data_IF_190438610979
#
_entry.id   IF_190438610979
#
_cell.length_a   1.000
_cell.length_b   1.000
_cell.length_c   1.000
_cell.angle_alpha   90.00
_cell.angle_beta   90.00
_cell.angle_gamma   90.00
#
_symmetry.space_group_name_H-M   'P 1'
#
loop_
_entity.id
_entity.type
_entity.pdbx_description
1 polymer ?
2 polymer ?
3 non-polymer ?
4 non-polymer ?
5 non-polymer ?
6 non-polymer ?
7 non-polymer ?
8 non-polymer ?
9 non-polymer ?
10 water ?
#
# COMPACT_ATOMS: atom_id res chain seq x y z
N UNK A 2 -12.01 8.20 10.92
CA UNK A 2 -11.45 7.12 10.13
C UNK A 2 -11.32 5.88 11.03
N UNK A 3 -11.81 4.75 10.55
CA UNK A 3 -11.77 3.53 11.36
C UNK A 3 -11.71 2.31 10.44
N UNK A 4 -10.97 1.30 10.89
CA UNK A 4 -10.84 0.09 10.10
C UNK A 4 -12.13 -0.70 10.12
N UNK A 5 -12.41 -1.40 9.02
CA UNK A 5 -13.62 -2.20 8.90
C UNK A 5 -13.26 -3.56 8.30
N UNK A 6 -14.18 -4.51 8.45
CA UNK A 6 -13.97 -5.88 8.00
C UNK A 6 -15.26 -6.42 7.40
N UNK A 7 -15.14 -7.16 6.32
CA UNK A 7 -16.23 -7.89 5.69
C UNK A 7 -15.82 -9.36 5.67
N UNK A 8 -16.77 -10.25 5.96
CA UNK A 8 -16.50 -11.67 5.83
C UNK A 8 -17.64 -12.34 5.07
N UNK A 9 -17.29 -13.13 4.06
CA UNK A 9 -18.27 -13.92 3.34
C UNK A 9 -17.58 -15.14 2.74
N UNK A 10 -18.26 -16.28 2.81
CA UNK A 10 -17.77 -17.54 2.23
C UNK A 10 -16.36 -17.86 2.71
N UNK A 11 -16.06 -17.55 3.96
CA UNK A 11 -14.76 -17.84 4.54
C UNK A 11 -13.66 -16.86 4.16
N UNK A 13 -12.13 -12.97 4.38
CA UNK A 13 -12.21 -11.69 5.06
C UNK A 13 -11.56 -10.58 4.25
N UNK A 14 -12.34 -9.52 3.99
CA UNK A 14 -11.84 -8.32 3.33
C UNK A 14 -11.58 -7.25 4.39
N UNK A 15 -10.44 -6.59 4.31
CA UNK A 15 -10.08 -5.57 5.28
C UNK A 15 -10.05 -4.21 4.62
N UNK A 16 -10.66 -3.23 5.29
CA UNK A 16 -10.76 -1.93 4.68
C UNK A 16 -10.72 -0.76 5.64
N UNK A 19 -14.34 6.16 6.24
CA UNK A 19 -14.31 7.55 6.66
C UNK A 19 -15.74 8.06 6.74
N UNK A 20 -16.04 8.82 7.79
CA UNK A 20 -17.30 9.51 7.96
C UNK A 20 -17.05 10.95 8.37
N UNK A 21 -17.89 11.88 7.94
CA UNK A 21 -17.73 13.29 8.33
C UNK A 21 -17.95 13.47 9.83
N UNK A 22 -17.06 14.24 10.47
CA UNK A 22 -17.20 14.53 11.89
C UNK A 22 -18.39 15.45 12.15
N UNK A 23 -18.54 16.49 11.33
CA UNK A 23 -19.54 17.52 11.60
C UNK A 23 -20.95 16.99 11.38
N UNK A 24 -21.17 16.24 10.30
CA UNK A 24 -22.52 15.85 9.92
C UNK A 24 -23.08 14.82 10.88
N UNK A 25 -24.37 14.94 11.19
CA UNK A 25 -25.10 13.96 11.98
C UNK A 25 -26.19 13.34 11.12
N UNK A 26 -26.42 12.05 11.29
CA UNK A 26 -27.40 11.33 10.50
C UNK A 26 -26.77 10.51 9.40
N UNK A 27 -27.58 10.20 8.39
CA UNK A 27 -27.11 9.42 7.25
C UNK A 27 -26.36 10.32 6.27
N UNK A 28 -25.24 9.82 5.75
CA UNK A 28 -24.37 10.62 4.90
C UNK A 28 -24.19 9.91 3.58
N UNK A 29 -23.82 10.64 2.52
CA UNK A 29 -23.45 9.99 1.26
C UNK A 29 -22.15 9.20 1.43
N UNK A 31 -18.92 7.10 -0.79
CA UNK A 31 -18.19 6.75 -2.00
C UNK A 31 -17.40 5.48 -1.73
N UNK A 32 -17.60 4.46 -2.58
CA UNK A 32 -16.85 3.22 -2.50
C UNK A 32 -15.73 3.26 -3.54
N UNK A 34 -12.52 1.38 -5.52
CA UNK A 34 -11.93 0.10 -5.90
C UNK A 34 -10.53 0.33 -6.45
N UNK A 35 -9.55 -0.37 -5.88
CA UNK A 35 -8.17 -0.20 -6.30
C UNK A 35 -7.89 -1.05 -7.55
N UNK A 36 -6.69 -0.87 -8.11
CA UNK A 36 -6.32 -1.47 -9.36
C UNK A 36 -5.49 -2.75 -9.19
N UNK A 37 -4.98 -3.22 -10.34
CA UNK A 37 -4.29 -4.50 -10.48
C UNK A 37 -2.90 -4.42 -9.85
N UNK A 38 -2.66 -5.25 -8.83
CA UNK A 38 -1.51 -5.24 -7.92
C UNK A 38 -1.51 -4.05 -6.97
N UNK A 39 -2.54 -3.20 -7.01
CA UNK A 39 -2.66 -2.11 -6.05
C UNK A 39 -3.29 -2.60 -4.75
N UNK A 40 -3.56 -1.63 -3.88
CA UNK A 40 -4.27 -1.87 -2.63
C UNK A 40 -5.02 -0.60 -2.26
N UNK A 41 -5.77 -0.67 -1.15
CA UNK A 41 -6.74 0.38 -0.81
C UNK A 41 -6.09 1.72 -0.50
N UNK A 42 -4.78 1.76 -0.21
CA UNK A 42 -4.10 3.04 -0.07
C UNK A 42 -3.79 3.63 -1.45
N UNK A 43 -3.51 2.76 -2.41
CA UNK A 43 -3.17 3.07 -3.79
C UNK A 43 -1.95 3.95 -3.96
N UNK A 44 -1.61 4.23 -5.22
CA UNK A 44 -0.35 4.88 -5.56
C UNK A 44 -0.22 6.23 -4.86
N UNK A 45 0.96 6.48 -4.29
CA UNK A 45 1.29 7.65 -3.48
C UNK A 45 0.16 8.06 -2.54
N UNK A 46 -0.54 7.07 -1.97
CA UNK A 46 -1.60 7.27 -0.98
C UNK A 46 -2.78 8.06 -1.56
N UNK A 47 -3.01 7.98 -2.87
CA UNK A 47 -4.01 8.86 -3.48
C UNK A 47 -5.43 8.50 -2.99
N UNK A 48 -5.70 7.23 -2.69
CA UNK A 48 -7.03 6.89 -2.18
C UNK A 48 -7.25 7.43 -0.78
N UNK A 49 -6.23 7.36 0.08
CA UNK A 49 -6.33 7.95 1.41
C UNK A 49 -6.59 9.44 1.31
N UNK A 50 -5.86 10.12 0.43
CA UNK A 50 -6.03 11.56 0.25
C UNK A 50 -7.41 11.87 -0.28
N UNK A 52 -10.18 10.05 0.25
CA UNK A 52 -11.10 9.84 1.36
C UNK A 52 -11.14 11.06 2.27
N UNK A 53 -9.98 11.62 2.60
CA UNK A 53 -9.95 12.75 3.51
C UNK A 53 -10.49 14.01 2.86
N UNK A 54 -10.31 14.15 1.54
CA UNK A 54 -10.89 15.30 0.84
C UNK A 54 -12.41 15.21 0.81
N UNK A 55 -12.95 14.00 0.58
CA UNK A 55 -14.41 13.82 0.62
C UNK A 55 -14.96 14.09 2.01
N UNK A 56 -14.29 13.59 3.04
CA UNK A 56 -14.73 13.81 4.42
C UNK A 56 -14.91 15.30 4.70
N UNK A 57 -14.04 16.14 4.12
CA UNK A 57 -14.12 17.58 4.37
C UNK A 57 -15.39 18.21 3.82
N UNK A 58 -16.03 17.60 2.82
CA UNK A 58 -17.23 18.17 2.21
C UNK A 58 -18.49 17.40 2.61
N UNK A 59 -18.40 16.52 3.60
CA UNK A 59 -19.56 15.84 4.12
C UNK A 59 -19.85 14.50 3.50
N UNK A 60 -18.89 13.87 2.85
CA UNK A 60 -19.09 12.64 2.09
C UNK A 60 -18.21 11.55 2.69
N UNK A 61 -18.84 10.46 3.12
CA UNK A 61 -18.10 9.33 3.65
C UNK A 61 -17.58 8.44 2.54
N UNK A 62 -16.73 7.48 2.94
CA UNK A 62 -16.16 6.58 1.96
C UNK A 62 -15.75 5.29 2.63
N UNK A 63 -15.61 4.24 1.81
CA UNK A 63 -14.97 3.00 2.23
C UNK A 63 -14.00 2.59 1.13
N UNK A 64 -12.90 1.96 1.56
CA UNK A 64 -11.87 1.43 0.67
C UNK A 64 -11.45 0.09 1.23
N UNK A 65 -11.68 -0.98 0.47
CA UNK A 65 -11.27 -2.32 0.87
C UNK A 65 -10.17 -2.85 -0.05
N UNK A 66 -9.36 -3.78 0.49
CA UNK A 66 -8.49 -4.58 -0.36
C UNK A 66 -9.29 -5.75 -0.90
N UNK A 67 -9.21 -5.96 -2.21
CA UNK A 67 -9.83 -7.16 -2.79
C UNK A 67 -9.18 -8.40 -2.23
N UNK A 68 -9.95 -9.49 -2.19
CA UNK A 68 -9.41 -10.78 -1.79
C UNK A 68 -8.20 -11.11 -2.64
N UNK A 69 -7.09 -11.48 -1.99
CA UNK A 69 -5.84 -11.75 -2.66
C UNK A 69 -4.88 -10.58 -2.72
N UNK A 70 -5.27 -9.40 -2.25
CA UNK A 70 -4.42 -8.21 -2.28
C UNK A 70 -4.32 -7.56 -0.92
N UNK A 71 -3.19 -6.91 -0.67
CA UNK A 71 -3.07 -5.99 0.46
C UNK A 71 -3.27 -6.66 1.80
N UNK A 72 -4.14 -6.04 2.62
CA UNK A 72 -4.41 -6.53 3.97
C UNK A 72 -5.46 -7.62 4.01
N UNK A 73 -6.23 -7.80 2.94
CA UNK A 73 -7.29 -8.78 2.96
C UNK A 73 -6.71 -10.20 2.92
N UNK A 74 -7.59 -11.18 3.14
CA UNK A 74 -7.21 -12.59 3.05
C UNK A 74 -6.88 -12.97 1.61
N UNK A 75 -6.23 -14.12 1.46
CA UNK A 75 -6.04 -14.78 0.19
C UNK A 75 -4.70 -14.45 -0.45
N UNK A 76 -4.28 -15.31 -1.38
CA UNK A 76 -3.13 -15.03 -2.22
C UNK A 76 -3.59 -14.54 -3.59
N UNK A 77 -2.71 -13.76 -4.23
CA UNK A 77 -3.00 -13.20 -5.54
C UNK A 77 -3.37 -14.29 -6.54
N UNK A 78 -2.82 -15.50 -6.38
CA UNK A 78 -3.08 -16.59 -7.31
C UNK A 78 -4.52 -17.08 -7.26
N UNK A 79 -5.27 -16.75 -6.21
CA UNK A 79 -6.67 -17.10 -6.13
C UNK A 79 -7.58 -16.08 -6.78
N UNK A 81 -9.41 -13.62 -9.46
CA UNK A 81 -9.77 -13.37 -10.84
C UNK A 81 -10.52 -12.04 -10.89
N UNK A 82 -10.67 -11.49 -12.09
CA UNK A 82 -11.50 -10.30 -12.25
C UNK A 82 -12.89 -10.55 -11.70
N UNK A 83 -13.45 -11.73 -11.96
CA UNK A 83 -14.77 -12.07 -11.47
C UNK A 83 -14.81 -12.20 -9.95
N UNK A 84 -13.73 -12.67 -9.30
CA UNK A 84 -13.75 -12.74 -7.85
C UNK A 84 -13.68 -11.35 -7.22
N UNK A 85 -13.02 -10.39 -7.89
CA UNK A 85 -13.04 -9.01 -7.42
C UNK A 85 -14.42 -8.38 -7.65
N UNK A 86 -15.11 -8.76 -8.73
CA UNK A 86 -16.50 -8.34 -8.88
C UNK A 86 -17.35 -8.84 -7.73
N UNK A 87 -17.18 -10.10 -7.32
CA UNK A 87 -18.00 -10.57 -6.21
C UNK A 87 -17.60 -9.90 -4.90
N UNK A 88 -16.31 -9.60 -4.70
CA UNK A 88 -15.91 -8.76 -3.58
C UNK A 88 -16.66 -7.43 -3.61
N UNK A 89 -16.71 -6.80 -4.78
CA UNK A 89 -17.32 -5.48 -4.90
C UNK A 89 -18.79 -5.51 -4.54
N UNK A 90 -19.50 -6.57 -4.95
CA UNK A 90 -20.91 -6.70 -4.59
C UNK A 90 -21.07 -6.82 -3.08
N UNK A 91 -20.17 -7.57 -2.43
CA UNK A 91 -20.21 -7.68 -0.98
C UNK A 91 -19.84 -6.36 -0.31
N UNK A 92 -18.96 -5.58 -0.94
CA UNK A 92 -18.61 -4.27 -0.41
C UNK A 92 -19.80 -3.33 -0.49
N UNK A 93 -20.50 -3.34 -1.62
CA UNK A 93 -21.71 -2.54 -1.76
C UNK A 93 -22.74 -2.89 -0.71
N UNK A 95 -22.26 -4.24 2.22
CA UNK A 95 -21.74 -3.73 3.49
C UNK A 95 -22.12 -2.26 3.70
N UNK A 96 -21.84 -1.44 2.69
CA UNK A 96 -22.11 -0.01 2.76
C UNK A 96 -23.61 0.25 2.94
N UNK A 98 -25.73 -1.43 4.32
CA UNK A 98 -26.24 -1.94 5.58
C UNK A 98 -25.70 -1.18 6.78
N UNK A 99 -24.82 -0.22 6.52
CA UNK A 99 -24.32 0.63 7.60
C UNK A 99 -25.41 1.61 8.01
N UNK A 100 -25.67 1.77 9.31
CA UNK A 100 -26.73 2.70 9.73
C UNK A 100 -26.45 4.15 9.34
N UNK A 101 -25.20 4.51 9.05
CA UNK A 101 -24.86 5.89 8.72
C UNK A 101 -24.92 6.18 7.22
N UNK A 102 -25.25 5.20 6.39
CA UNK A 102 -25.27 5.38 4.95
C UNK A 102 -26.61 5.95 4.51
N UNK A 103 -26.56 6.96 3.64
CA UNK A 103 -27.75 7.40 2.92
C UNK A 103 -27.85 6.54 1.67
N UNK A 104 -28.80 5.60 1.60
CA UNK A 104 -28.82 4.65 0.47
C UNK A 104 -29.09 5.30 -0.87
N UNK A 105 -29.65 6.50 -0.90
CA UNK A 105 -29.94 7.20 -2.14
C UNK A 105 -28.74 7.96 -2.68
N UNK A 106 -27.61 7.98 -1.96
CA UNK A 106 -26.46 8.81 -2.30
C UNK A 106 -25.16 8.01 -2.16
N UNK A 107 -25.07 6.89 -2.87
CA UNK A 107 -23.88 6.06 -2.88
C UNK A 107 -23.19 6.24 -4.22
N UNK A 108 -21.91 6.63 -4.18
CA UNK A 108 -21.10 6.78 -5.37
C UNK A 108 -20.03 5.71 -5.45
N UNK A 109 -19.59 5.41 -6.67
CA UNK A 109 -18.51 4.47 -6.91
C UNK A 109 -17.33 5.20 -7.55
N UNK A 110 -16.13 4.84 -7.13
CA UNK A 110 -14.90 5.32 -7.75
C UNK A 110 -13.99 4.13 -7.99
N UNK A 111 -13.37 4.09 -9.16
CA UNK A 111 -12.42 3.02 -9.45
C UNK A 111 -11.21 3.51 -10.22
N UNK A 112 -10.04 3.01 -9.86
CA UNK A 112 -8.78 3.36 -10.50
C UNK A 112 -8.28 2.17 -11.31
N UNK A 113 -8.00 2.39 -12.59
CA UNK A 113 -7.38 1.42 -13.50
C UNK A 113 -8.28 0.19 -13.59
N UNK A 115 -9.64 -1.24 -11.26
CA UNK A 115 -10.72 -0.93 -10.35
C UNK A 115 -11.78 -0.06 -10.99
N UNK A 116 -11.39 0.75 -11.99
CA UNK A 116 -12.37 1.47 -12.79
C UNK A 116 -13.22 0.52 -13.62
N UNK A 117 -12.61 -0.55 -14.13
CA UNK A 117 -13.40 -1.56 -14.84
C UNK A 117 -14.40 -2.23 -13.92
N UNK A 118 -13.97 -2.58 -12.70
CA UNK A 118 -14.91 -3.11 -11.71
C UNK A 118 -16.01 -2.11 -11.44
N UNK A 119 -15.65 -0.83 -11.25
CA UNK A 119 -16.65 0.17 -10.90
C UNK A 119 -17.67 0.37 -12.01
N UNK A 120 -17.23 0.34 -13.27
CA UNK A 120 -18.16 0.50 -14.36
C UNK A 120 -19.16 -0.64 -14.46
N UNK A 121 -18.70 -1.86 -14.19
CA UNK A 121 -19.59 -3.01 -14.29
C UNK A 121 -20.56 -3.04 -13.12
N UNK A 122 -20.08 -2.77 -11.91
CA UNK A 122 -20.97 -2.76 -10.74
C UNK A 122 -21.99 -1.64 -10.88
N UNK A 123 -21.57 -0.48 -11.39
CA UNK A 123 -22.50 0.61 -11.64
C UNK A 123 -23.65 0.15 -12.53
N UNK A 124 -23.32 -0.55 -13.63
CA UNK A 124 -24.37 -1.02 -14.54
C UNK A 124 -25.27 -2.05 -13.87
N UNK A 125 -24.68 -2.99 -13.12
CA UNK A 125 -25.47 -4.01 -12.44
C UNK A 125 -26.45 -3.38 -11.46
N UNK A 126 -26.04 -2.31 -10.80
CA UNK A 126 -26.88 -1.68 -9.78
C UNK A 126 -27.26 -0.27 -10.21
N UNK A 128 -29.78 1.43 -10.72
CA UNK A 128 -30.88 2.17 -10.12
C UNK A 128 -30.61 2.53 -8.67
N UNK A 129 -29.44 2.12 -8.15
CA UNK A 129 -29.07 2.45 -6.78
C UNK A 129 -27.64 2.94 -6.63
N UNK A 130 -26.98 3.29 -7.73
CA UNK A 130 -25.67 3.94 -7.69
C UNK A 130 -25.86 5.35 -8.26
N UNK A 131 -25.59 6.36 -7.44
CA UNK A 131 -25.98 7.72 -7.78
C UNK A 131 -25.01 8.38 -8.75
N UNK A 132 -23.72 8.05 -8.67
CA UNK A 132 -22.72 8.67 -9.54
C UNK A 132 -21.50 7.77 -9.60
N UNK A 133 -20.72 7.93 -10.68
CA UNK A 133 -19.58 7.06 -10.98
C UNK A 133 -18.40 7.93 -11.37
N UNK A 134 -17.23 7.63 -10.81
CA UNK A 134 -15.98 8.29 -11.17
C UNK A 134 -14.98 7.22 -11.59
N UNK A 135 -14.40 7.38 -12.77
CA UNK A 135 -13.45 6.44 -13.34
C UNK A 135 -12.11 7.15 -13.48
N UNK A 136 -11.08 6.62 -12.82
CA UNK A 136 -9.71 7.13 -12.95
C UNK A 136 -8.93 6.16 -13.82
N UNK A 137 -8.43 6.65 -14.96
CA UNK A 137 -7.66 5.85 -15.91
C UNK A 137 -8.27 4.46 -16.07
N UNK A 138 -9.56 4.35 -16.39
CA UNK A 138 -10.24 3.05 -16.31
C UNK A 138 -9.72 2.07 -17.37
N UNK A 139 -9.33 0.89 -16.91
CA UNK A 139 -8.73 -0.13 -17.77
C UNK A 139 -9.80 -1.01 -18.42
N UNK A 140 -10.68 -0.36 -19.21
CA UNK A 140 -11.71 -1.12 -19.90
C UNK A 140 -11.12 -2.07 -20.93
N UNK A 141 -9.90 -1.82 -21.40
CA UNK A 141 -9.22 -2.71 -22.33
C UNK A 141 -8.37 -3.77 -21.63
N UNK A 143 -8.89 -6.87 -20.80
CA UNK A 143 -8.82 -8.17 -21.50
C UNK A 143 -7.82 -8.17 -22.64
N UNK A 144 -7.81 -7.13 -23.47
CA UNK A 144 -6.83 -7.07 -24.54
C UNK A 144 -5.41 -6.98 -23.99
N UNK A 145 -5.21 -6.17 -22.95
CA UNK A 145 -3.88 -5.99 -22.40
C UNK A 145 -3.31 -7.31 -21.87
N UNK A 146 -4.18 -8.15 -21.31
CA UNK A 146 -3.73 -9.46 -20.82
C UNK A 146 -3.46 -10.39 -21.99
N UNK A 148 -2.63 -9.72 -24.97
CA UNK A 148 -1.43 -9.30 -25.68
C UNK A 148 -0.18 -9.96 -25.12
N UNK A 149 -0.19 -10.31 -23.83
CA UNK A 149 0.96 -10.94 -23.21
C UNK A 149 1.06 -12.42 -23.53
N UNK A 150 -0.03 -13.04 -24.01
CA UNK A 150 -0.03 -14.47 -24.24
C UNK A 150 0.93 -14.89 -25.34
N UNK A 151 1.29 -13.98 -26.25
CA UNK A 151 2.22 -14.29 -27.34
C UNK A 151 3.64 -13.87 -27.00
N UNK A 152 3.88 -13.39 -25.78
CA UNK A 152 5.22 -13.02 -25.33
C UNK A 152 5.71 -14.08 -24.34
N UNK A 153 6.83 -13.79 -23.66
CA UNK A 153 7.41 -14.78 -22.77
C UNK A 153 6.45 -15.21 -21.68
N UNK A 154 5.58 -14.30 -21.21
CA UNK A 154 4.57 -14.66 -20.22
C UNK A 154 3.75 -15.86 -20.68
N UNK A 155 3.36 -15.89 -21.96
CA UNK A 155 2.53 -16.97 -22.45
C UNK A 155 3.23 -18.32 -22.42
N UNK A 156 4.53 -18.33 -22.76
CA UNK A 156 5.30 -19.57 -22.73
C UNK A 156 5.44 -20.11 -21.31
N UNK A 157 5.70 -19.23 -20.34
CA UNK A 157 5.82 -19.67 -18.96
C UNK A 157 4.48 -20.17 -18.45
N UNK A 159 2.13 -21.53 -19.97
CA UNK A 159 1.84 -22.86 -20.50
C UNK A 159 2.58 -23.95 -19.72
N UNK A 160 3.79 -23.67 -19.25
CA UNK A 160 4.55 -24.67 -18.51
C UNK A 160 4.06 -24.82 -17.07
N UNK A 161 3.65 -23.72 -16.44
CA UNK A 161 3.46 -23.70 -15.00
C UNK A 161 2.02 -23.53 -14.57
N UNK A 162 1.15 -22.99 -15.41
CA UNK A 162 -0.20 -22.64 -14.99
C UNK A 162 -0.30 -21.33 -14.27
N UNK A 163 0.81 -20.60 -14.11
CA UNK A 163 0.83 -19.27 -13.52
C UNK A 163 2.06 -18.56 -14.06
N UNK A 164 2.12 -17.25 -13.84
CA UNK A 164 3.31 -16.47 -14.15
C UNK A 164 3.59 -15.54 -12.97
N UNK A 165 4.87 -15.15 -12.85
CA UNK A 165 5.32 -14.21 -11.84
C UNK A 165 5.30 -12.82 -12.46
N UNK A 166 4.40 -11.95 -12.01
CA UNK A 166 4.33 -10.59 -12.55
C UNK A 166 5.10 -9.60 -11.69
N UNK A 167 5.97 -10.09 -10.80
CA UNK A 167 6.83 -9.23 -10.00
C UNK A 167 6.55 -9.34 -8.52
N UNK A 168 6.64 -10.54 -7.97
CA UNK A 168 6.23 -10.80 -6.61
C UNK A 168 4.76 -11.09 -6.44
N UNK A 169 4.04 -11.37 -7.53
CA UNK A 169 2.65 -11.81 -7.48
C UNK A 169 2.47 -13.00 -8.39
N UNK A 171 0.25 -14.83 -10.79
CA UNK A 171 -0.94 -14.66 -11.60
C UNK A 171 -1.37 -15.99 -12.19
N UNK A 172 -2.57 -16.44 -11.84
CA UNK A 172 -3.04 -17.76 -12.22
C UNK A 172 -3.57 -17.78 -13.65
N UNK A 173 -3.46 -18.94 -14.30
CA UNK A 173 -4.13 -19.12 -15.59
C UNK A 173 -5.64 -18.94 -15.46
N UNK A 174 -6.19 -19.18 -14.26
CA UNK A 174 -7.60 -18.90 -14.03
C UNK A 174 -7.93 -17.44 -14.33
N UNK A 175 -7.04 -16.52 -13.94
CA UNK A 175 -7.27 -15.11 -14.22
C UNK A 175 -7.35 -14.88 -15.72
N UNK A 176 -6.45 -15.50 -16.49
CA UNK A 176 -6.44 -15.26 -17.94
C UNK A 176 -7.72 -15.81 -18.57
N UNK A 177 -8.12 -17.02 -18.18
CA UNK A 177 -9.31 -17.63 -18.76
C UNK A 177 -10.56 -16.83 -18.40
N UNK A 178 -10.63 -16.34 -17.16
CA UNK A 178 -11.78 -15.56 -16.73
C UNK A 178 -11.89 -14.25 -17.50
N UNK A 179 -10.78 -13.50 -17.59
CA UNK A 179 -10.85 -12.19 -18.22
C UNK A 179 -11.00 -12.26 -19.73
N UNK A 180 -10.57 -13.37 -20.36
CA UNK A 180 -10.69 -13.47 -21.81
C UNK A 180 -12.14 -13.55 -22.26
N UNK A 181 -13.07 -13.85 -21.37
CA UNK A 181 -14.48 -13.96 -21.70
C UNK A 181 -15.27 -12.69 -21.41
N UNK A 182 -14.62 -11.65 -20.88
CA UNK A 182 -15.31 -10.44 -20.45
C UNK A 182 -15.03 -9.28 -21.41
N UNK A 183 -16.07 -8.50 -21.69
CA UNK A 183 -15.96 -7.25 -22.44
C UNK A 183 -16.43 -6.13 -21.52
N UNK A 184 -15.49 -5.32 -21.04
CA UNK A 184 -15.82 -4.30 -20.04
C UNK A 184 -16.69 -3.21 -20.65
N UNK A 185 -16.41 -2.85 -21.90
CA UNK A 185 -17.21 -1.82 -22.58
C UNK A 185 -18.67 -2.23 -22.65
N UNK A 186 -18.93 -3.48 -23.06
CA UNK A 186 -20.30 -3.97 -23.16
C UNK A 186 -20.96 -4.05 -21.79
N UNK A 187 -20.25 -4.63 -20.81
CA UNK A 187 -20.83 -4.85 -19.49
C UNK A 187 -21.11 -3.55 -18.75
N UNK A 188 -20.44 -2.47 -19.14
CA UNK A 188 -20.64 -1.18 -18.48
C UNK A 188 -21.71 -0.33 -19.14
N UNK A 189 -22.07 -0.65 -20.38
CA UNK A 189 -23.05 0.16 -21.09
C UNK A 189 -24.44 -0.03 -20.49
N UNK A 190 -25.17 1.09 -20.39
CA UNK A 190 -26.51 1.08 -19.83
C UNK A 190 -26.65 1.81 -18.51
N UNK A 191 -25.55 2.32 -17.95
CA UNK A 191 -25.60 3.15 -16.76
C UNK A 191 -25.90 4.59 -17.18
N UNK A 192 -27.01 5.13 -16.70
CA UNK A 192 -27.51 6.40 -17.20
C UNK A 192 -27.31 7.57 -16.26
N UNK A 193 -26.82 7.35 -15.04
CA UNK A 193 -26.56 8.47 -14.14
C UNK A 193 -25.23 9.11 -14.50
N UNK A 195 -21.45 10.29 -14.95
CA UNK A 195 -20.14 9.65 -14.94
C UNK A 195 -19.06 10.71 -15.12
N UNK A 196 -17.96 10.58 -14.38
CA UNK A 196 -16.79 11.41 -14.58
C UNK A 196 -15.59 10.51 -14.86
N UNK A 197 -14.87 10.80 -15.95
CA UNK A 197 -13.67 10.07 -16.32
C UNK A 197 -12.48 11.00 -16.17
N UNK A 198 -11.48 10.58 -15.40
CA UNK A 198 -10.24 11.32 -15.22
C UNK A 198 -9.11 10.51 -15.85
N UNK A 199 -8.40 11.12 -16.80
CA UNK A 199 -7.36 10.38 -17.52
C UNK A 199 -6.20 11.31 -17.83
N UNK A 200 -4.98 10.82 -17.62
CA UNK A 200 -3.78 11.56 -17.98
C UNK A 200 -3.37 11.26 -19.42
N UNK A 201 -2.91 12.30 -20.12
CA UNK A 201 -2.60 12.14 -21.54
C UNK A 201 -1.39 11.25 -21.75
N UNK A 202 -0.45 11.21 -20.81
CA UNK A 202 0.77 10.41 -20.93
C UNK A 202 0.65 9.06 -20.24
N UNK A 203 -0.56 8.59 -19.99
CA UNK A 203 -0.77 7.27 -19.40
C UNK A 203 -0.20 6.21 -20.33
N UNK A 204 0.81 5.48 -19.85
CA UNK A 204 1.44 4.42 -20.63
C UNK A 204 0.94 3.03 -20.26
N UNK A 205 0.07 2.92 -19.25
CA UNK A 205 -0.54 1.65 -18.89
C UNK A 205 -1.89 1.47 -19.59
N UNK A 206 -2.79 2.42 -19.40
CA UNK A 206 -4.07 2.48 -20.09
C UNK A 206 -4.00 3.71 -20.99
N UNK A 207 -3.77 3.52 -22.28
CA UNK A 207 -3.55 4.65 -23.17
C UNK A 207 -4.75 5.59 -23.13
N UNK A 208 -4.48 6.87 -23.27
CA UNK A 208 -5.49 7.91 -23.15
C UNK A 208 -6.66 7.68 -24.09
N UNK A 210 -8.26 5.13 -24.67
CA UNK A 210 -9.29 4.29 -24.05
C UNK A 210 -10.43 5.16 -23.52
N UNK A 211 -10.10 6.33 -22.96
CA UNK A 211 -11.15 7.23 -22.51
C UNK A 211 -11.99 7.75 -23.67
N UNK A 212 -11.37 7.95 -24.85
CA UNK A 212 -12.16 8.25 -26.04
C UNK A 212 -13.16 7.13 -26.32
N UNK A 213 -12.70 5.88 -26.29
CA UNK A 213 -13.58 4.75 -26.57
C UNK A 213 -14.73 4.68 -25.57
N UNK A 214 -14.45 4.92 -24.29
CA UNK A 214 -15.49 4.83 -23.28
C UNK A 214 -16.55 5.91 -23.50
N UNK A 215 -16.12 7.15 -23.79
CA UNK A 215 -17.07 8.21 -24.08
C UNK A 215 -17.92 7.88 -25.30
N UNK A 216 -17.32 7.20 -26.28
CA UNK A 216 -18.02 6.95 -27.54
C UNK A 216 -18.91 5.71 -27.49
N UNK A 217 -18.42 4.64 -26.85
CA UNK A 217 -19.07 3.32 -26.93
C UNK A 217 -19.92 2.99 -25.72
N UNK A 218 -19.62 3.52 -24.55
CA UNK A 218 -20.22 3.05 -23.30
C UNK A 218 -21.33 3.99 -22.82
N UNK A 219 -21.03 5.28 -22.72
CA UNK A 219 -21.96 6.23 -22.13
C UNK A 219 -22.43 7.26 -23.15
N UNK A 220 -23.52 7.93 -22.81
CA UNK A 220 -24.00 9.09 -23.55
C UNK A 220 -23.57 10.38 -22.90
N UNK A 221 -24.45 11.38 -22.98
CA UNK A 221 -24.19 12.71 -22.43
C UNK A 221 -23.99 12.71 -20.93
N UNK A 222 -24.29 11.62 -20.23
CA UNK A 222 -24.12 11.59 -18.78
C UNK A 222 -22.65 11.50 -18.36
N UNK A 223 -21.74 11.23 -19.28
CA UNK A 223 -20.32 11.11 -18.97
C UNK A 223 -19.58 12.33 -19.47
N UNK A 224 -18.70 12.87 -18.62
CA UNK A 224 -17.76 13.91 -19.03
C UNK A 224 -16.36 13.48 -18.61
N UNK A 225 -15.36 14.04 -19.27
CA UNK A 225 -13.98 13.68 -19.03
C UNK A 225 -13.20 14.90 -18.53
N UNK A 226 -12.44 14.72 -17.46
CA UNK A 226 -11.42 15.67 -17.06
C UNK A 226 -10.08 15.12 -17.53
N UNK A 227 -9.42 15.84 -18.41
CA UNK A 227 -8.14 15.45 -18.95
C UNK A 227 -7.05 16.12 -18.13
N UNK A 228 -6.13 15.33 -17.58
CA UNK A 228 -5.00 15.88 -16.85
C UNK A 228 -3.82 15.90 -17.81
N UNK A 229 -3.50 17.10 -18.29
CA UNK A 229 -2.49 17.25 -19.33
C UNK A 229 -1.14 16.75 -18.83
N UNK A 230 -0.52 15.86 -19.60
CA UNK A 230 0.84 15.34 -19.43
C UNK A 230 0.97 14.36 -18.28
N UNK A 231 -0.11 14.02 -17.58
CA UNK A 231 -0.02 13.15 -16.41
C UNK A 231 0.18 11.69 -16.82
N UNK A 232 0.84 10.95 -15.94
CA UNK A 232 1.02 9.52 -16.11
C UNK A 232 -0.18 8.76 -15.54
N UNK A 233 -0.04 7.45 -15.43
CA UNK A 233 -1.18 6.56 -15.17
C UNK A 233 -1.88 6.88 -13.85
N UNK A 234 -1.12 7.02 -12.76
CA UNK A 234 -1.72 7.26 -11.46
C UNK A 234 -1.55 8.69 -10.97
N UNK A 235 -1.34 9.64 -11.89
CA UNK A 235 -1.25 11.06 -11.54
C UNK A 235 -0.15 11.29 -10.51
N UNK A 237 2.19 13.12 -9.32
CA UNK A 237 2.80 14.40 -8.99
C UNK A 237 1.84 15.13 -8.06
N UNK A 238 2.33 16.13 -7.34
CA UNK A 238 1.46 16.88 -6.43
C UNK A 238 0.34 17.58 -7.21
N UNK A 239 0.69 18.26 -8.31
CA UNK A 239 -0.33 18.98 -9.07
C UNK A 239 -1.33 18.03 -9.72
N UNK A 240 -0.84 16.91 -10.27
CA UNK A 240 -1.74 15.99 -10.98
C UNK A 240 -2.72 15.33 -10.02
N UNK A 241 -2.24 14.82 -8.89
CA UNK A 241 -3.13 14.14 -7.96
C UNK A 241 -4.11 15.14 -7.35
N UNK A 244 -6.86 15.67 -9.90
CA UNK A 244 -7.69 14.47 -9.93
C UNK A 244 -8.65 14.44 -8.74
N UNK A 245 -8.10 14.68 -7.55
CA UNK A 245 -8.91 14.65 -6.34
C UNK A 245 -9.94 15.77 -6.35
N UNK A 246 -9.49 17.01 -6.56
CA UNK A 246 -10.40 18.14 -6.47
C UNK A 246 -11.54 18.06 -7.48
N UNK A 247 -11.24 17.64 -8.72
CA UNK A 247 -12.31 17.51 -9.72
C UNK A 247 -13.29 16.40 -9.33
N UNK A 248 -12.77 15.30 -8.78
CA UNK A 248 -13.62 14.19 -8.41
C UNK A 248 -14.46 14.52 -7.19
N UNK A 249 -13.90 15.28 -6.24
CA UNK A 249 -14.66 15.69 -5.06
C UNK A 249 -15.78 16.65 -5.45
N UNK A 250 -15.48 17.62 -6.32
CA UNK A 250 -16.51 18.57 -6.73
C UNK A 250 -17.62 17.87 -7.50
N UNK A 251 -17.25 16.88 -8.31
CA UNK A 251 -18.24 16.08 -9.02
C UNK A 251 -19.13 15.30 -8.04
N UNK A 252 -18.53 14.63 -7.07
CA UNK A 252 -19.30 13.88 -6.08
C UNK A 252 -20.13 14.81 -5.21
N UNK A 254 -21.49 17.65 -6.26
CA UNK A 254 -22.63 18.01 -7.07
C UNK A 254 -23.68 16.91 -7.12
N UNK A 255 -23.22 15.67 -7.34
CA UNK A 255 -24.14 14.57 -7.59
C UNK A 255 -24.67 13.92 -6.33
N UNK A 256 -23.87 13.83 -5.27
CA UNK A 256 -24.29 13.12 -4.07
C UNK A 256 -24.91 14.00 -3.00
N UNK A 257 -24.55 15.28 -2.92
CA UNK A 257 -25.05 16.09 -1.82
C UNK A 257 -26.45 16.64 -2.08
N UNK A 258 -26.82 16.86 -3.34
CA UNK A 258 -28.13 17.44 -3.65
C UNK A 258 -28.88 16.54 -4.63
N UNK A 259 -30.19 16.76 -4.71
CA UNK A 259 -31.07 15.97 -5.53
C UNK A 259 -32.19 15.34 -4.74
N UNK B 2 -5.56 -11.73 12.63
CA UNK B 2 -5.10 -10.43 12.15
C UNK B 2 -6.15 -9.35 12.45
N UNK B 4 -6.82 -4.79 13.00
CA UNK B 4 -6.31 -3.43 12.91
C UNK B 4 -6.07 -2.88 14.31
N UNK B 5 -5.07 -2.02 14.45
CA UNK B 5 -4.71 -1.44 15.74
C UNK B 5 -4.40 0.05 15.54
N UNK B 6 -4.42 0.79 16.64
CA UNK B 6 -4.18 2.24 16.60
C UNK B 6 -3.31 2.65 17.77
N UNK B 7 -2.51 3.68 17.54
CA UNK B 7 -1.74 4.35 18.60
C UNK B 7 -2.01 5.84 18.46
N UNK B 8 -2.39 6.49 19.55
CA UNK B 8 -2.56 7.94 19.55
C UNK B 8 -1.64 8.56 20.59
N UNK B 9 -0.77 9.46 20.15
CA UNK B 9 0.18 10.13 21.04
C UNK B 9 0.49 11.51 20.50
N UNK B 10 0.59 12.48 21.41
CA UNK B 10 0.95 13.85 21.06
C UNK B 10 0.07 14.39 19.93
N UNK B 11 -1.21 14.01 19.96
CA UNK B 11 -2.16 14.43 18.95
C UNK B 11 -2.06 13.68 17.63
N UNK B 12 -1.13 12.74 17.49
CA UNK B 12 -0.97 11.97 16.26
C UNK B 12 -1.57 10.59 16.42
N UNK B 13 -2.23 10.10 15.37
CA UNK B 13 -2.80 8.76 15.36
C UNK B 13 -2.11 7.93 14.29
N UNK B 14 -1.46 6.85 14.72
CA UNK B 14 -0.87 5.87 13.83
C UNK B 14 -1.81 4.69 13.68
N UNK B 15 -1.90 4.15 12.48
CA UNK B 15 -2.78 3.03 12.19
C UNK B 15 -1.96 1.86 11.66
N UNK B 16 -2.29 0.66 12.15
CA UNK B 16 -1.53 -0.51 11.80
C UNK B 16 -2.29 -1.82 11.85
N UNK B 19 -0.81 -9.16 14.16
CA UNK B 19 -1.00 -10.58 13.89
C UNK B 19 -0.66 -11.37 15.14
N UNK B 20 -1.49 -12.35 15.47
CA UNK B 20 -1.21 -13.32 16.52
C UNK B 20 -1.40 -14.72 15.97
N UNK B 21 -0.58 -15.67 16.39
CA UNK B 21 -0.81 -17.07 16.00
C UNK B 21 -2.18 -17.55 16.46
N UNK B 22 -2.84 -18.34 15.60
CA UNK B 22 -4.10 -18.95 16.00
C UNK B 22 -3.89 -20.18 16.87
N UNK B 23 -2.87 -20.98 16.57
CA UNK B 23 -2.72 -22.30 17.20
C UNK B 23 -1.92 -22.27 18.49
N UNK B 24 -1.40 -21.11 18.89
CA UNK B 24 -0.62 -20.99 20.10
C UNK B 24 -1.08 -19.73 20.81
N UNK B 26 -1.69 -17.24 24.56
CA UNK B 26 -0.87 -16.74 25.64
C UNK B 26 0.17 -15.74 25.13
N UNK B 27 1.25 -15.57 25.89
CA UNK B 27 2.29 -14.63 25.51
C UNK B 27 3.17 -15.23 24.42
N UNK B 28 3.32 -14.49 23.32
CA UNK B 28 4.02 -15.00 22.15
C UNK B 28 5.11 -14.02 21.76
N UNK B 29 6.13 -14.48 21.05
CA UNK B 29 7.10 -13.55 20.46
C UNK B 29 6.42 -12.58 19.50
N UNK B 31 7.32 -9.54 16.37
CA UNK B 31 8.23 -8.86 15.47
C UNK B 31 7.59 -7.55 15.03
N UNK B 32 8.28 -6.45 15.26
CA UNK B 32 7.83 -5.14 14.80
C UNK B 32 8.49 -4.85 13.46
N UNK B 34 9.10 -2.16 10.24
CA UNK B 34 9.09 -0.76 9.83
C UNK B 34 9.23 -0.66 8.31
N UNK B 35 8.30 0.05 7.68
CA UNK B 35 8.33 0.18 6.23
C UNK B 35 9.31 1.28 5.81
N UNK B 36 9.55 1.37 4.51
CA UNK B 36 10.55 2.27 3.95
C UNK B 36 9.97 3.58 3.44
N UNK B 37 10.85 4.34 2.78
CA UNK B 37 10.59 5.71 2.38
C UNK B 37 9.63 5.76 1.20
N UNK B 38 8.44 6.33 1.42
CA UNK B 38 7.25 6.37 0.55
C UNK B 38 6.51 5.03 0.55
N UNK B 39 6.98 4.03 1.29
CA UNK B 39 6.24 2.80 1.45
C UNK B 39 5.17 2.91 2.52
N UNK B 40 4.50 1.79 2.78
CA UNK B 40 3.53 1.69 3.85
C UNK B 40 3.59 0.27 4.42
N UNK B 41 2.76 0.00 5.42
CA UNK B 41 2.89 -1.21 6.22
C UNK B 41 2.64 -2.49 5.42
N UNK B 42 1.96 -2.40 4.28
CA UNK B 42 1.81 -3.56 3.41
C UNK B 42 3.09 -3.84 2.64
N UNK B 43 3.78 -2.77 2.25
CA UNK B 43 5.05 -2.75 1.54
C UNK B 43 4.99 -3.38 0.15
N UNK B 44 6.13 -3.34 -0.54
CA UNK B 44 6.18 -3.67 -1.96
C UNK B 44 5.70 -5.11 -2.20
N UNK B 45 4.84 -5.27 -3.20
CA UNK B 45 4.12 -6.50 -3.53
C UNK B 45 3.63 -7.25 -2.29
N UNK B 46 3.16 -6.50 -1.29
CA UNK B 46 2.56 -7.02 -0.07
C UNK B 46 3.55 -7.85 0.76
N UNK B 47 4.86 -7.61 0.62
CA UNK B 47 5.83 -8.50 1.25
C UNK B 47 5.71 -8.48 2.77
N UNK B 48 5.31 -7.35 3.37
CA UNK B 48 5.18 -7.33 4.83
C UNK B 48 4.00 -8.17 5.31
N UNK B 49 2.90 -8.14 4.57
CA UNK B 49 1.76 -8.99 4.92
C UNK B 49 2.15 -10.45 4.81
N UNK B 50 2.81 -10.82 3.70
CA UNK B 50 3.28 -12.19 3.54
C UNK B 50 4.20 -12.59 4.68
N UNK B 52 4.23 -11.29 7.81
CA UNK B 52 3.42 -11.44 9.01
C UNK B 52 2.73 -12.80 9.04
N UNK B 53 2.20 -13.24 7.89
CA UNK B 53 1.48 -14.51 7.86
C UNK B 53 2.44 -15.69 7.98
N UNK B 54 3.63 -15.57 7.39
CA UNK B 54 4.61 -16.65 7.55
C UNK B 54 5.08 -16.77 8.99
N UNK B 55 5.19 -15.65 9.71
CA UNK B 55 5.55 -15.68 11.12
C UNK B 55 4.46 -16.33 11.97
N UNK B 56 3.20 -15.99 11.70
CA UNK B 56 2.06 -16.62 12.38
C UNK B 56 2.18 -18.12 12.37
N UNK B 58 4.67 -20.07 12.35
CA UNK B 58 5.67 -20.68 13.23
C UNK B 58 5.49 -20.24 14.69
N UNK B 59 4.39 -19.56 14.98
CA UNK B 59 4.07 -19.20 16.35
C UNK B 59 4.54 -17.83 16.78
N UNK B 60 4.79 -16.92 15.85
CA UNK B 60 5.34 -15.59 16.13
C UNK B 60 4.35 -14.54 15.63
N UNK B 61 3.97 -13.62 16.53
CA UNK B 61 3.11 -12.51 16.17
C UNK B 61 3.91 -11.34 15.64
N UNK B 62 3.18 -10.32 15.19
CA UNK B 62 3.83 -9.14 14.63
C UNK B 62 2.88 -7.95 14.65
N UNK B 63 3.48 -6.76 14.57
CA UNK B 63 2.71 -5.55 14.28
C UNK B 63 3.44 -4.78 13.20
N UNK B 64 2.67 -4.06 12.39
CA UNK B 64 3.24 -3.15 11.40
C UNK B 64 2.31 -1.96 11.29
N UNK B 65 2.87 -0.79 11.50
CA UNK B 65 2.16 0.47 11.47
C UNK B 65 2.65 1.31 10.31
N UNK B 66 1.76 2.16 9.80
CA UNK B 66 2.19 3.25 8.94
C UNK B 66 2.78 4.36 9.79
N UNK B 67 3.97 4.82 9.44
CA UNK B 67 4.53 5.99 10.10
C UNK B 67 3.62 7.20 9.90
N UNK B 68 3.65 8.12 10.87
CA UNK B 68 2.92 9.37 10.71
C UNK B 68 3.34 10.05 9.42
N UNK B 69 2.34 10.40 8.59
CA UNK B 69 2.58 11.01 7.30
C UNK B 69 2.49 10.05 6.13
N UNK B 70 2.35 8.75 6.38
CA UNK B 70 2.31 7.75 5.32
C UNK B 70 1.09 6.87 5.47
N UNK B 71 0.60 6.38 4.33
CA UNK B 71 -0.34 5.27 4.34
C UNK B 71 -1.65 5.63 5.01
N UNK B 72 -2.12 4.76 5.91
CA UNK B 72 -3.38 4.96 6.61
C UNK B 72 -3.26 5.87 7.83
N UNK B 73 -2.05 6.15 8.30
CA UNK B 73 -1.89 6.95 9.50
C UNK B 73 -2.18 8.42 9.24
N UNK B 74 -2.35 9.18 10.32
CA UNK B 74 -2.57 10.61 10.24
C UNK B 74 -1.37 11.31 9.61
N UNK B 75 -1.61 12.51 9.10
CA UNK B 75 -0.54 13.44 8.80
C UNK B 75 -0.20 13.49 7.32
N UNK B 76 0.38 14.62 6.93
CA UNK B 76 0.89 14.83 5.59
C UNK B 76 2.35 14.41 5.53
N UNK B 77 2.76 13.87 4.37
CA UNK B 77 4.15 13.46 4.19
C UNK B 77 5.11 14.62 4.47
N UNK B 78 4.68 15.85 4.18
CA UNK B 78 5.49 17.04 4.45
C UNK B 78 5.74 17.26 5.93
N UNK B 79 5.00 16.60 6.81
CA UNK B 79 5.22 16.71 8.24
C UNK B 79 6.27 15.74 8.75
N UNK B 81 9.75 13.62 9.31
CA UNK B 81 11.20 13.58 9.28
C UNK B 81 11.65 12.19 9.68
N UNK B 82 12.91 11.86 9.41
CA UNK B 82 13.46 10.62 9.95
C UNK B 82 13.28 10.56 11.46
N UNK B 83 13.51 11.67 12.14
CA UNK B 83 13.38 11.69 13.59
C UNK B 83 11.94 11.52 14.04
N UNK B 84 10.96 12.00 13.26
CA UNK B 84 9.57 11.79 13.66
C UNK B 84 9.17 10.33 13.47
N UNK B 85 9.75 9.63 12.48
CA UNK B 85 9.51 8.20 12.36
C UNK B 85 10.21 7.42 13.48
N UNK B 86 11.38 7.88 13.93
CA UNK B 86 12.01 7.27 15.11
C UNK B 86 11.12 7.38 16.34
N UNK B 87 10.49 8.54 16.54
CA UNK B 87 9.60 8.68 17.68
C UNK B 87 8.35 7.81 17.52
N UNK B 88 7.78 7.76 16.30
CA UNK B 88 6.75 6.77 16.00
C UNK B 88 7.19 5.37 16.42
N UNK B 89 8.42 5.00 16.04
CA UNK B 89 8.90 3.65 16.33
C UNK B 89 8.99 3.41 17.83
N UNK B 90 9.38 4.43 18.60
CA UNK B 90 9.43 4.27 20.05
C UNK B 90 8.04 4.02 20.62
N UNK B 91 7.03 4.70 20.09
CA UNK B 91 5.66 4.49 20.53
C UNK B 91 5.13 3.13 20.11
N UNK B 92 5.53 2.65 18.94
CA UNK B 92 5.11 1.33 18.49
C UNK B 92 5.68 0.25 19.39
N UNK B 93 6.96 0.36 19.75
CA UNK B 93 7.60 -0.58 20.69
C UNK B 93 6.90 -0.56 22.05
N UNK B 95 3.78 0.32 22.60
CA UNK B 95 2.49 -0.32 22.36
C UNK B 95 2.61 -1.84 22.45
N UNK B 96 3.59 -2.40 21.73
CA UNK B 96 3.82 -3.84 21.72
C UNK B 96 4.12 -4.33 23.14
N UNK B 97 5.02 -3.63 23.84
CA UNK B 97 5.36 -4.02 25.20
C UNK B 97 4.14 -4.03 26.11
N UNK B 98 3.13 -3.24 25.80
CA UNK B 98 1.97 -3.14 26.69
C UNK B 98 0.83 -4.08 26.31
N UNK B 99 0.97 -4.88 25.26
CA UNK B 99 -0.06 -5.87 24.93
C UNK B 99 0.05 -7.07 25.86
N UNK B 100 -1.06 -7.56 26.42
CA UNK B 100 -0.97 -8.73 27.32
C UNK B 100 -0.54 -10.00 26.62
N UNK B 101 -0.60 -10.06 25.30
CA UNK B 101 -0.19 -11.24 24.54
C UNK B 101 1.29 -11.23 24.17
N UNK B 102 2.03 -10.20 24.56
CA UNK B 102 3.43 -10.06 24.15
C UNK B 102 4.34 -10.71 25.18
N UNK B 103 5.23 -11.58 24.70
CA UNK B 103 6.34 -12.04 25.54
C UNK B 103 7.42 -10.97 25.50
N UNK B 104 7.63 -10.24 26.59
CA UNK B 104 8.55 -9.10 26.54
C UNK B 104 10.00 -9.52 26.34
N UNK B 105 10.34 -10.78 26.57
CA UNK B 105 11.68 -11.29 26.34
C UNK B 105 11.90 -11.78 24.91
N UNK B 106 10.89 -11.69 24.04
CA UNK B 106 10.99 -12.26 22.71
C UNK B 106 10.44 -11.28 21.67
N UNK B 107 10.97 -10.06 21.68
CA UNK B 107 10.58 -9.03 20.73
C UNK B 107 11.70 -8.84 19.72
N UNK B 108 11.35 -8.96 18.43
CA UNK B 108 12.30 -8.72 17.37
C UNK B 108 11.90 -7.53 16.52
N UNK B 109 12.84 -6.97 15.77
CA UNK B 109 12.58 -5.86 14.86
C UNK B 109 12.95 -6.26 13.45
N UNK B 110 12.17 -5.80 12.48
CA UNK B 110 12.47 -5.95 11.07
C UNK B 110 12.24 -4.62 10.38
N UNK B 111 13.17 -4.23 9.51
CA UNK B 111 12.99 -3.00 8.75
C UNK B 111 13.45 -3.14 7.31
N UNK B 112 12.71 -2.53 6.39
CA UNK B 112 13.05 -2.55 4.97
C UNK B 112 13.48 -1.15 4.55
N UNK B 113 14.66 -1.06 3.94
CA UNK B 113 15.16 0.17 3.32
C UNK B 113 15.32 1.23 4.41
N UNK B 115 13.24 1.98 6.58
CA UNK B 115 12.76 1.29 7.77
C UNK B 115 13.83 0.43 8.41
N UNK B 116 14.76 -0.10 7.61
CA UNK B 116 15.89 -0.81 8.17
C UNK B 116 16.81 0.09 8.97
N UNK B 117 17.01 1.33 8.48
CA UNK B 117 17.77 2.30 9.26
C UNK B 117 17.06 2.63 10.57
N UNK B 118 15.74 2.76 10.54
CA UNK B 118 14.98 2.93 11.77
C UNK B 118 15.20 1.76 12.71
N UNK B 119 15.10 0.54 12.19
CA UNK B 119 15.26 -0.64 13.04
C UNK B 119 16.65 -0.72 13.65
N UNK B 120 17.68 -0.40 12.87
CA UNK B 120 19.03 -0.46 13.41
C UNK B 120 19.24 0.49 14.58
N UNK B 121 18.71 1.71 14.47
CA UNK B 121 18.87 2.70 15.53
C UNK B 121 18.02 2.31 16.74
N UNK B 122 16.79 1.86 16.51
CA UNK B 122 15.92 1.47 17.62
C UNK B 122 16.49 0.25 18.35
N UNK B 123 16.98 -0.74 17.60
CA UNK B 123 17.59 -1.90 18.23
C UNK B 123 18.74 -1.49 19.12
N UNK B 124 19.60 -0.58 18.65
CA UNK B 124 20.73 -0.14 19.47
C UNK B 124 20.25 0.65 20.69
N UNK B 125 19.23 1.49 20.52
CA UNK B 125 18.72 2.30 21.62
C UNK B 125 18.06 1.43 22.68
N UNK B 126 17.48 0.31 22.28
CA UNK B 126 16.84 -0.60 23.22
C UNK B 126 17.54 -1.95 23.19
N UNK B 128 19.00 -3.97 25.09
CA UNK B 128 18.83 -5.00 26.10
C UNK B 128 17.41 -5.58 26.12
N UNK B 129 16.52 -5.03 25.29
CA UNK B 129 15.14 -5.53 25.20
C UNK B 129 14.72 -5.90 23.79
N UNK B 130 15.63 -5.85 22.82
CA UNK B 130 15.35 -6.31 21.46
C UNK B 130 16.16 -7.58 21.25
N UNK B 132 16.30 -9.86 18.68
CA UNK B 132 16.90 -10.12 17.36
C UNK B 132 16.51 -9.04 16.35
N UNK B 133 17.35 -8.85 15.33
CA UNK B 133 17.17 -7.77 14.36
C UNK B 133 17.33 -8.33 12.95
N UNK B 134 16.37 -8.02 12.09
CA UNK B 134 16.44 -8.34 10.67
C UNK B 134 16.40 -7.06 9.86
N UNK B 135 17.38 -6.89 8.98
CA UNK B 135 17.49 -5.73 8.11
C UNK B 135 17.34 -6.19 6.66
N UNK B 136 16.33 -5.65 5.97
CA UNK B 136 16.14 -5.88 4.55
C UNK B 136 16.60 -4.65 3.78
N UNK B 137 17.62 -4.83 2.92
CA UNK B 137 18.21 -3.77 2.12
C UNK B 137 18.31 -2.46 2.90
N UNK B 138 18.97 -2.48 4.07
CA UNK B 138 18.85 -1.33 4.99
C UNK B 138 19.54 -0.09 4.44
N UNK B 139 18.81 1.01 4.43
CA UNK B 139 19.30 2.26 3.86
C UNK B 139 20.10 3.06 4.91
N UNK B 140 21.16 2.42 5.40
CA UNK B 140 22.05 3.11 6.35
C UNK B 140 22.75 4.31 5.71
N UNK B 141 22.80 4.37 4.38
CA UNK B 141 23.41 5.50 3.69
C UNK B 141 22.38 6.54 3.27
N UNK B 143 21.36 9.33 4.61
CA UNK B 143 21.84 10.73 4.63
C UNK B 143 22.64 11.10 3.40
N UNK B 144 23.56 10.24 2.98
CA UNK B 144 24.33 10.53 1.77
C UNK B 144 23.43 10.58 0.54
N UNK B 145 22.50 9.63 0.41
CA UNK B 145 21.61 9.61 -0.74
C UNK B 145 20.79 10.88 -0.83
N UNK B 146 20.39 11.44 0.30
CA UNK B 146 19.62 12.69 0.30
C UNK B 146 20.52 13.86 -0.06
N UNK B 148 23.23 13.82 -1.68
CA UNK B 148 23.69 13.72 -3.06
C UNK B 148 22.76 14.46 -4.01
N UNK B 149 21.48 14.59 -3.64
CA UNK B 149 20.55 15.33 -4.48
C UNK B 149 20.71 16.84 -4.36
N UNK B 150 21.41 17.32 -3.33
CA UNK B 150 21.54 18.75 -3.11
C UNK B 150 22.23 19.45 -4.27
N UNK B 151 22.99 18.73 -5.08
CA UNK B 151 23.68 19.32 -6.22
C UNK B 151 22.95 18.99 -7.52
N UNK B 153 18.94 18.50 -9.65
CA UNK B 153 17.78 19.36 -9.85
C UNK B 153 16.93 19.46 -8.59
N UNK B 154 16.83 18.35 -7.85
CA UNK B 154 16.09 18.36 -6.60
C UNK B 154 16.62 19.44 -5.65
N UNK B 155 17.95 19.56 -5.56
CA UNK B 155 18.54 20.56 -4.69
C UNK B 155 18.12 21.96 -5.08
N UNK B 156 18.10 22.26 -6.38
CA UNK B 156 17.72 23.60 -6.83
C UNK B 156 16.26 23.89 -6.54
N UNK B 157 15.37 22.92 -6.73
CA UNK B 157 13.96 23.10 -6.41
C UNK B 157 13.78 23.31 -4.92
N UNK B 159 15.74 24.57 -2.73
CA UNK B 159 16.16 25.92 -2.35
C UNK B 159 15.08 26.95 -2.67
N UNK B 160 14.37 26.78 -3.79
CA UNK B 160 13.35 27.75 -4.17
C UNK B 160 12.08 27.59 -3.35
N UNK B 161 11.65 26.36 -3.08
CA UNK B 161 10.32 26.11 -2.56
C UNK B 161 10.27 25.72 -1.08
N UNK B 162 11.36 25.21 -0.52
CA UNK B 162 11.30 24.65 0.81
C UNK B 162 10.74 23.25 0.87
N UNK B 163 10.49 22.63 -0.28
CA UNK B 163 10.05 21.24 -0.39
C UNK B 163 10.36 20.80 -1.81
N UNK B 164 10.25 19.50 -2.05
CA UNK B 164 10.29 18.97 -3.40
C UNK B 164 9.20 17.91 -3.55
N UNK B 165 8.80 17.68 -4.79
CA UNK B 165 7.83 16.66 -5.14
C UNK B 165 8.59 15.43 -5.60
N UNK B 166 8.48 14.33 -4.83
CA UNK B 166 9.20 13.11 -5.17
C UNK B 166 8.30 12.08 -5.84
N UNK B 167 7.13 12.50 -6.32
CA UNK B 167 6.23 11.60 -7.03
C UNK B 167 4.88 11.49 -6.37
N UNK B 168 4.21 12.62 -6.18
CA UNK B 168 2.99 12.64 -5.40
C UNK B 168 3.20 12.63 -3.91
N UNK B 169 4.40 12.95 -3.44
CA UNK B 169 4.68 13.17 -2.02
C UNK B 169 5.45 14.48 -1.87
N UNK B 171 8.13 16.43 0.04
CA UNK B 171 9.24 16.22 0.96
C UNK B 171 9.80 17.56 1.44
N UNK B 172 9.68 17.82 2.74
CA UNK B 172 10.02 19.11 3.31
C UNK B 172 11.53 19.27 3.47
N UNK B 173 11.96 20.53 3.48
CA UNK B 173 13.34 20.83 3.85
C UNK B 173 13.64 20.42 5.29
N UNK B 174 12.62 20.35 6.14
CA UNK B 174 12.83 19.84 7.50
C UNK B 174 13.36 18.42 7.47
N UNK B 175 12.88 17.60 6.54
CA UNK B 175 13.42 16.24 6.42
C UNK B 175 14.90 16.29 6.08
N UNK B 176 15.28 17.16 5.15
CA UNK B 176 16.68 17.26 4.75
C UNK B 176 17.53 17.77 5.90
N UNK B 177 17.08 18.84 6.57
CA UNK B 177 17.82 19.38 7.71
C UNK B 177 18.00 18.31 8.79
N UNK B 178 16.95 17.54 9.07
CA UNK B 178 17.01 16.56 10.14
C UNK B 178 17.98 15.43 9.81
N UNK B 179 17.88 14.87 8.59
CA UNK B 179 18.68 13.69 8.28
C UNK B 179 20.14 14.03 8.04
N UNK B 180 20.45 15.29 7.70
CA UNK B 180 21.85 15.66 7.49
C UNK B 180 22.66 15.62 8.77
N UNK B 181 21.99 15.57 9.92
CA UNK B 181 22.66 15.50 11.21
C UNK B 181 22.82 14.08 11.73
N UNK B 182 22.38 13.08 10.97
CA UNK B 182 22.31 11.71 11.47
C UNK B 182 23.32 10.82 10.75
N UNK B 183 24.04 10.01 11.53
CA UNK B 183 24.90 8.96 10.99
C UNK B 183 24.29 7.63 11.44
N UNK B 184 23.62 6.95 10.51
CA UNK B 184 22.88 5.74 10.86
C UNK B 184 23.84 4.62 11.24
N UNK B 185 24.99 4.54 10.58
CA UNK B 185 26.01 3.55 10.94
C UNK B 185 26.43 3.71 12.40
N UNK B 186 26.77 4.94 12.80
CA UNK B 186 27.25 5.18 14.16
C UNK B 186 26.14 4.96 15.18
N UNK B 187 24.92 5.34 14.84
CA UNK B 187 23.81 5.25 15.79
C UNK B 187 23.33 3.82 15.98
N UNK B 188 23.64 2.92 15.05
CA UNK B 188 23.26 1.52 15.17
C UNK B 188 24.38 0.66 15.75
N UNK B 189 25.61 1.17 15.81
CA UNK B 189 26.73 0.37 16.28
C UNK B 189 26.58 0.07 17.77
N UNK B 190 26.90 -1.17 18.13
CA UNK B 190 26.90 -1.60 19.51
C UNK B 190 25.83 -2.63 19.84
N UNK B 191 24.81 -2.78 19.00
CA UNK B 191 23.84 -3.84 19.20
C UNK B 191 24.56 -5.19 19.11
N UNK B 192 24.42 -6.00 20.15
CA UNK B 192 25.25 -7.18 20.30
C UNK B 192 24.51 -8.50 20.11
N UNK B 195 21.88 -10.53 14.39
CA UNK B 195 21.39 -9.69 13.32
C UNK B 195 21.42 -10.47 12.01
N UNK B 196 20.36 -10.36 11.22
CA UNK B 196 20.31 -10.93 9.87
C UNK B 196 20.13 -9.78 8.88
N UNK B 197 21.04 -9.70 7.90
CA UNK B 197 20.95 -8.73 6.82
C UNK B 197 20.60 -9.47 5.54
N UNK B 198 19.52 -9.05 4.87
CA UNK B 198 19.10 -9.63 3.61
C UNK B 198 19.21 -8.55 2.54
N UNK B 199 20.01 -8.82 1.50
CA UNK B 199 20.28 -7.79 0.49
C UNK B 199 20.40 -8.41 -0.90
N UNK B 200 19.76 -7.77 -1.89
CA UNK B 200 19.85 -8.20 -3.26
C UNK B 200 21.07 -7.59 -3.94
N UNK B 201 21.74 -8.41 -4.75
CA UNK B 201 22.98 -7.95 -5.38
C UNK B 201 22.73 -6.85 -6.40
N UNK B 202 21.56 -6.85 -7.06
CA UNK B 202 21.22 -5.87 -8.08
C UNK B 202 20.40 -4.72 -7.52
N UNK B 203 20.47 -4.48 -6.22
CA UNK B 203 19.74 -3.36 -5.63
C UNK B 203 20.28 -2.04 -6.17
N UNK B 204 19.43 -1.28 -6.86
CA UNK B 204 19.83 0.00 -7.43
C UNK B 204 19.43 1.19 -6.57
N UNK B 205 18.70 0.96 -5.47
CA UNK B 205 18.35 2.04 -4.55
C UNK B 205 19.34 2.12 -3.39
N UNK B 206 19.56 1.02 -2.69
CA UNK B 206 20.59 0.90 -1.67
C UNK B 206 21.59 -0.11 -2.20
N UNK B 207 22.74 0.37 -2.69
CA UNK B 207 23.69 -0.53 -3.33
C UNK B 207 24.14 -1.62 -2.36
N UNK B 208 24.40 -2.80 -2.90
CA UNK B 208 24.76 -3.97 -2.10
C UNK B 208 25.98 -3.72 -1.21
N UNK B 210 26.55 -1.36 0.61
CA UNK B 210 26.13 -0.84 1.91
C UNK B 210 26.12 -1.96 2.94
N UNK B 211 25.67 -3.15 2.54
CA UNK B 211 25.68 -4.27 3.48
C UNK B 211 27.10 -4.65 3.88
N UNK B 212 28.07 -4.53 2.97
CA UNK B 212 29.47 -4.69 3.33
C UNK B 212 29.87 -3.69 4.41
N UNK B 213 29.46 -2.43 4.26
CA UNK B 213 29.79 -1.42 5.25
C UNK B 213 29.18 -1.75 6.61
N UNK B 214 27.93 -2.23 6.62
CA UNK B 214 27.26 -2.54 7.88
C UNK B 214 27.94 -3.71 8.58
N UNK B 215 28.28 -4.75 7.82
CA UNK B 215 28.99 -5.89 8.40
C UNK B 215 30.33 -5.48 8.98
N UNK B 216 31.00 -4.52 8.34
CA UNK B 216 32.33 -4.12 8.78
C UNK B 216 32.26 -3.10 9.91
N UNK B 217 31.43 -2.07 9.76
CA UNK B 217 31.48 -0.89 10.62
C UNK B 217 30.51 -0.92 11.78
N UNK B 218 29.46 -1.73 11.73
CA UNK B 218 28.33 -1.61 12.66
C UNK B 218 28.28 -2.78 13.62
N UNK B 219 28.38 -4.01 13.12
CA UNK B 219 28.19 -5.20 13.94
C UNK B 219 29.45 -6.05 13.93
N UNK B 220 29.50 -6.97 14.89
CA UNK B 220 30.53 -7.98 14.96
C UNK B 220 30.05 -9.30 14.37
N UNK B 221 30.57 -10.40 14.93
CA UNK B 221 30.21 -11.74 14.48
C UNK B 221 28.75 -12.07 14.74
N UNK B 222 28.04 -11.24 15.49
CA UNK B 222 26.62 -11.44 15.75
C UNK B 222 25.75 -11.14 14.53
N UNK B 223 26.32 -10.59 13.46
CA UNK B 223 25.58 -10.31 12.24
C UNK B 223 25.92 -11.31 11.16
N UNK B 224 24.90 -11.74 10.42
CA UNK B 224 25.02 -12.64 9.29
C UNK B 224 24.27 -12.02 8.12
N UNK B 225 24.77 -12.21 6.91
CA UNK B 225 24.12 -11.67 5.71
C UNK B 225 23.60 -12.80 4.83
N UNK B 226 22.34 -12.69 4.42
CA UNK B 226 21.78 -13.54 3.38
C UNK B 226 21.78 -12.73 2.08
N UNK B 227 22.55 -13.18 1.10
CA UNK B 227 22.62 -12.50 -0.19
C UNK B 227 21.61 -13.12 -1.14
N UNK B 228 20.72 -12.32 -1.70
CA UNK B 228 19.77 -12.79 -2.70
C UNK B 228 20.33 -12.44 -4.06
N UNK B 229 20.90 -13.46 -4.72
CA UNK B 229 21.62 -13.24 -5.96
C UNK B 229 20.69 -12.70 -7.04
N UNK B 230 21.12 -11.60 -7.66
CA UNK B 230 20.49 -10.94 -8.80
C UNK B 230 19.22 -10.16 -8.45
N UNK B 231 18.82 -10.12 -7.19
CA UNK B 231 17.56 -9.49 -6.82
C UNK B 231 17.68 -7.97 -6.81
N UNK B 232 16.54 -7.32 -7.04
CA UNK B 232 16.44 -5.87 -6.95
C UNK B 232 16.10 -5.44 -5.51
N UNK B 233 15.76 -4.16 -5.33
CA UNK B 233 15.75 -3.56 -4.00
C UNK B 233 14.74 -4.22 -3.06
N UNK B 234 13.53 -4.50 -3.55
CA UNK B 234 12.50 -5.07 -2.67
C UNK B 234 12.18 -6.52 -3.00
N UNK B 235 13.10 -7.23 -3.65
CA UNK B 235 12.96 -8.66 -3.90
C UNK B 235 11.73 -8.93 -4.75
N UNK B 237 10.24 -10.59 -6.98
CA UNK B 237 9.96 -11.81 -7.73
C UNK B 237 9.49 -12.84 -6.73
N UNK B 238 8.79 -13.86 -7.20
CA UNK B 238 8.29 -14.87 -6.26
C UNK B 238 9.44 -15.59 -5.58
N UNK B 239 10.49 -15.93 -6.33
CA UNK B 239 11.60 -16.66 -5.72
C UNK B 239 12.40 -15.78 -4.77
N UNK B 240 12.63 -14.52 -5.14
CA UNK B 240 13.41 -13.63 -4.27
C UNK B 240 12.66 -13.33 -2.98
N UNK B 241 11.38 -12.99 -3.11
CA UNK B 241 10.56 -12.73 -1.94
C UNK B 241 10.47 -13.96 -1.05
N UNK B 242 10.38 -15.15 -1.65
CA UNK B 242 10.29 -16.40 -0.90
C UNK B 242 11.56 -16.61 -0.07
N UNK B 244 13.71 -14.27 0.92
CA UNK B 244 13.80 -13.24 1.94
C UNK B 244 12.95 -13.57 3.16
N UNK B 245 11.72 -14.01 2.88
CA UNK B 245 10.78 -14.33 3.96
C UNK B 245 11.21 -15.60 4.69
N UNK B 246 11.52 -16.66 3.94
CA UNK B 246 11.86 -17.92 4.58
C UNK B 246 13.12 -17.81 5.43
N UNK B 247 14.17 -17.16 4.92
CA UNK B 247 15.38 -16.99 5.71
C UNK B 247 15.11 -16.13 6.95
N UNK B 248 14.25 -15.12 6.82
CA UNK B 248 13.97 -14.24 7.95
C UNK B 248 13.10 -14.94 8.99
N UNK B 249 12.14 -15.75 8.55
CA UNK B 249 11.32 -16.52 9.48
C UNK B 249 12.17 -17.54 10.23
N UNK B 250 13.04 -18.26 9.53
CA UNK B 250 13.87 -19.25 10.22
C UNK B 250 14.84 -18.60 11.20
N UNK B 251 15.29 -17.39 10.89
CA UNK B 251 16.14 -16.65 11.83
C UNK B 251 15.36 -16.25 13.08
N UNK B 252 14.18 -15.66 12.91
CA UNK B 252 13.35 -15.30 14.06
C UNK B 252 12.91 -16.53 14.84
N UNK B 255 16.03 -17.46 16.89
CA UNK B 255 16.41 -16.49 17.91
C UNK B 255 15.32 -16.19 18.94
N UNK B 256 14.06 -16.21 18.53
CA UNK B 256 12.97 -15.84 19.43
C UNK B 256 12.30 -17.04 20.11
N UNK B 257 12.33 -18.22 19.49
CA UNK B 257 11.68 -19.39 20.08
C UNK B 257 12.65 -20.26 20.87
N UNK B 258 13.85 -19.76 21.17
CA UNK B 258 14.76 -20.44 22.06
C UNK B 258 14.16 -20.57 23.46
N UNK B 259 14.69 -21.52 24.22
CA UNK B 259 14.40 -21.66 25.64
C UNK B 259 12.95 -21.59 26.09
#
# INVERSE_FOLDING_TARGET
XQKAVEITYNGXTLRGXXHLPDDVKGKVPXVIXFHGFTGNKVESHFIFVKXSRALEKVGIGSVRFDFYGSGESDGDFSEXTFSSELEDARQILXFVXEQPTTDPERIGLLGLSXGGAIAGIVAREYXDEIKALVLWAPAFNXPELIXNESVKQYGAIXEQLGFVDIGGHXLSKDFVEDISKLNIFELSKGYDKXVLIVHGTNDEAVEYXVSDRILKEVYGDNATRVTIENADHTFXSLEWEXXAIEESVEFFXKELLKG
XQXAVEITYNGKTLRGXXHLPDDVXGKVPXVIXFHGFTGNKVESHFIFVKXSRALEXVGIGSVRFDFYGSGESDGDFSEXTFSSELEDARQILXFVKEQPTTDPERIGLLGLSXGGAIAGIVAREYXDEIXALVLWAPAFNXPELIXNESVXQYGAIXEQLGFVDIGGHXLSKDFVEDISKLNIFELSKGYDXXVLIVHGTNDEAVEYXVSDRILKEVYGDNATRVTIENADHTFXSLEWEKXAIEESVEFFXXELLKG
#
